data_IF_120380959888
#
_entry.id   IF_120380959888
#
_cell.length_a   1.000
_cell.length_b   1.000
_cell.length_c   1.000
_cell.angle_alpha   90.00
_cell.angle_beta   90.00
_cell.angle_gamma   90.00
#
_symmetry.space_group_name_H-M   'P 1'
#
loop_
_entity.id
_entity.type
_entity.pdbx_description
1 polymer ?
#
# COMPACT_ATOMS: atom_id res chain seq x y z
N UNK A 1 -4.71 -18.64 -2.17
CA UNK A 1 -5.51 -16.83 -2.83
C UNK A 1 -4.67 -15.95 -2.34
N UNK A 2 -4.00 -15.19 -3.13
CA UNK A 2 -3.43 -14.12 -2.81
C UNK A 2 -4.02 -13.33 -1.71
N UNK A 3 -3.68 -13.30 -0.52
CA UNK A 3 -3.95 -12.09 0.40
C UNK A 3 -4.29 -10.35 -0.48
N UNK A 4 -5.49 -10.05 -0.01
CA UNK A 4 -5.38 -9.11 -0.69
C UNK A 4 -6.83 -8.00 -1.38
N UNK A 5 -6.42 -6.79 -1.62
CA UNK A 5 -7.93 -6.16 -2.17
C UNK A 5 -8.52 -6.61 -3.31
N UNK A 6 -10.23 -6.84 -3.14
CA UNK A 6 -10.82 -7.13 -4.86
C UNK A 6 -11.70 -5.36 -4.82
N UNK A 7 -11.11 -5.48 -6.20
CA UNK A 7 -11.77 -3.71 -6.58
C UNK A 7 -13.03 -4.21 -7.30
N UNK A 8 -14.35 -3.55 -7.26
CA UNK A 8 -15.66 -3.40 -7.69
C UNK A 8 -15.31 -2.10 -8.51
N UNK A 9 -15.34 -1.83 -9.47
CA UNK A 9 -15.45 -1.23 -10.99
C UNK A 9 -16.62 -0.87 -11.24
N UNK A 10 -17.11 0.78 -11.74
CA UNK A 10 -18.12 0.89 -12.36
C UNK A 10 -17.36 1.60 -13.79
N UNK A 11 -18.59 1.24 -14.89
CA UNK A 11 -18.00 1.87 -16.27
C UNK A 11 -17.90 3.63 -16.37
N UNK A 12 -17.18 3.62 -17.07
CA UNK A 12 -16.38 5.07 -17.09
C UNK A 12 -17.08 5.96 -17.61
N UNK A 13 -16.34 7.25 -16.70
CA UNK A 13 -17.01 8.62 -17.81
C UNK A 13 -15.08 8.88 -17.60
N UNK A 14 -15.54 9.80 -18.51
CA UNK A 14 -13.98 10.67 -18.88
C UNK A 14 -12.47 11.08 -17.78
N UNK A 15 -11.33 11.03 -18.49
CA UNK A 15 -10.41 11.43 -17.41
C UNK A 15 -10.42 12.86 -17.89
N UNK A 16 -10.17 13.74 -16.35
CA UNK A 16 -9.59 15.17 -16.35
C UNK A 16 -8.38 14.83 -15.76
N UNK A 17 -6.74 15.23 -16.56
CA UNK A 17 -5.88 15.53 -16.15
C UNK A 17 -5.66 16.76 -14.91
N UNK A 18 -5.39 16.02 -13.66
CA UNK A 18 -5.20 16.73 -12.24
C UNK A 18 -3.62 17.33 -11.91
N UNK A 19 -3.28 18.29 -11.17
CA UNK A 19 -2.09 18.72 -10.82
C UNK A 19 -0.77 17.57 -10.86
N UNK A 20 -1.56 16.55 -10.53
CA UNK A 20 -0.29 15.27 -9.95
C UNK A 20 0.37 15.02 -11.41
N UNK A 21 0.19 15.10 -12.44
CA UNK A 21 0.79 15.15 -13.06
C UNK A 21 2.21 15.78 -13.78
N UNK A 22 2.44 16.96 -12.72
CA UNK A 22 3.49 17.88 -13.20
C UNK A 22 4.74 16.96 -11.97
N UNK A 23 4.56 16.72 -10.60
CA UNK A 23 4.97 16.12 -9.99
C UNK A 23 5.98 14.48 -10.46
N UNK A 24 4.59 13.96 -11.11
CA UNK A 24 5.41 12.90 -12.23
C UNK A 24 6.28 13.07 -13.04
N UNK A 25 6.47 14.00 -13.49
CA UNK A 25 7.22 14.46 -14.56
C UNK A 25 9.41 15.13 -14.21
N UNK A 26 9.57 14.79 -12.81
CA UNK A 26 10.36 15.30 -12.14
C UNK A 26 11.27 13.91 -12.77
N UNK A 27 12.31 14.24 -12.89
CA UNK A 27 13.74 13.58 -13.58
C UNK A 27 14.09 12.77 -12.55
N UNK A 28 14.60 13.75 -11.55
CA UNK A 28 15.14 13.55 -10.41
C UNK A 28 14.58 12.15 -9.27
N UNK A 29 13.44 12.31 -9.34
CA UNK A 29 12.50 11.35 -8.57
C UNK A 29 12.44 10.22 -9.60
N UNK A 30 12.58 10.02 -10.97
CA UNK A 30 12.76 8.91 -11.77
C UNK A 30 14.05 8.38 -11.73
N UNK A 31 15.29 9.00 -11.74
CA UNK A 31 16.30 8.26 -11.25
C UNK A 31 16.61 7.99 -9.85
N UNK A 32 15.93 8.71 -8.64
CA UNK A 32 16.21 8.00 -7.06
C UNK A 32 15.57 6.66 -7.29
N UNK A 33 14.44 6.36 -7.70
CA UNK A 33 13.97 4.81 -7.95
C UNK A 33 14.32 3.75 -8.66
N UNK A 34 15.29 4.04 -9.10
CA UNK A 34 16.43 3.11 -9.93
C UNK A 34 17.16 2.24 -9.27
N UNK A 35 17.00 0.96 -9.30
CA UNK A 35 18.46 0.40 -8.26
C UNK A 35 19.50 0.50 -8.90
N UNK A 36 20.49 0.59 -7.64
CA UNK A 36 21.71 1.69 -7.96
C UNK A 36 22.76 -0.01 -8.01
N UNK A 37 23.67 0.31 -9.10
CA UNK A 37 24.60 -0.99 -9.59
C UNK A 37 25.65 -1.03 -8.78
N UNK A 38 25.26 -3.04 -8.55
CA UNK A 38 25.53 -3.30 -7.62
C UNK A 38 25.11 -3.81 -6.39
N UNK A 39 23.87 -3.36 -6.19
CA UNK A 39 23.07 -3.55 -4.91
C UNK A 39 22.27 -5.01 -5.56
N UNK A 40 21.51 -4.99 -4.27
CA UNK A 40 21.04 -6.85 -4.35
C UNK A 40 19.25 -6.17 -4.83
N UNK A 41 18.51 -6.50 -5.56
CA UNK A 41 17.25 -6.29 -5.89
C UNK A 41 15.77 -6.02 -5.08
N UNK A 42 15.80 -7.48 -4.14
CA UNK A 42 15.31 -7.73 -2.77
C UNK A 42 15.50 -6.84 -1.68
N UNK A 43 16.99 -6.72 -1.40
CA UNK A 43 17.38 -5.64 -0.03
C UNK A 43 16.85 -4.61 -0.82
N UNK A 44 16.87 -4.14 -2.15
CA UNK A 44 16.34 -2.43 -2.38
C UNK A 44 15.36 -2.35 -2.36
N UNK A 45 14.38 -3.36 -2.48
CA UNK A 45 12.95 -3.45 -2.70
C UNK A 45 12.49 -3.36 -1.57
N UNK A 46 12.83 -4.26 0.00
CA UNK A 46 12.38 -3.83 0.93
C UNK A 46 12.71 -2.95 1.74
N UNK A 47 14.00 -2.23 1.88
CA UNK A 47 14.18 -1.03 2.27
C UNK A 47 13.38 -0.05 1.71
N UNK A 48 12.97 0.33 0.77
CA UNK A 48 11.97 1.11 -0.22
C UNK A 48 10.87 0.86 0.33
N UNK A 49 9.88 -0.62 0.74
CA UNK A 49 8.88 -0.88 1.16
C UNK A 49 8.44 -0.22 2.29
N UNK A 50 9.59 -0.71 3.01
CA UNK A 50 9.46 -0.26 5.08
C UNK A 50 9.47 0.95 4.96
N UNK A 51 10.25 1.90 4.21
CA UNK A 51 9.89 3.61 3.88
C UNK A 51 8.71 4.19 3.56
N UNK A 52 8.24 3.31 2.45
CA UNK A 52 6.55 3.89 1.49
C UNK A 52 5.70 3.45 3.13
N UNK A 53 6.38 2.22 3.98
CA UNK A 53 4.75 1.70 4.92
C UNK A 53 4.96 2.82 5.79
N UNK A 54 6.45 3.48 6.26
CA UNK A 54 6.26 4.52 7.11
C UNK A 54 5.64 5.85 6.98
N UNK A 55 5.91 6.32 5.92
CA UNK A 55 5.43 7.46 4.95
C UNK A 55 3.77 7.54 4.70
N UNK A 56 3.02 5.87 4.51
CA UNK A 56 1.86 6.38 4.26
C UNK A 56 1.26 6.08 5.59
N UNK A 57 1.93 5.18 6.72
CA UNK A 57 1.26 5.28 7.89
C UNK A 57 1.35 6.75 8.60
N UNK A 58 2.26 7.52 8.52
CA UNK A 58 2.53 8.89 8.86
C UNK A 58 1.84 9.82 8.00
N UNK A 59 1.36 9.86 6.93
CA UNK A 59 0.13 10.48 5.98
C UNK A 59 -1.22 10.43 6.78
N UNK A 60 -1.29 8.59 7.14
CA UNK A 60 -2.92 8.57 7.29
C UNK A 60 -3.24 8.88 8.59
N UNK A 61 -2.27 8.87 9.76
CA UNK A 61 -2.16 9.45 10.68
C UNK A 61 -2.85 11.14 11.50
N UNK A 62 -2.71 11.94 9.65
CA UNK A 62 -3.25 13.27 9.88
C UNK A 62 -4.71 12.61 9.05
N UNK A 63 -4.96 12.08 8.67
CA UNK A 63 -6.39 11.93 7.52
C UNK A 63 -7.20 10.92 8.85
N UNK A 64 -7.25 10.18 9.76
CA UNK A 64 -7.79 9.45 10.55
C UNK A 64 -8.79 9.95 11.37
N UNK A 65 -8.38 11.57 11.66
CA UNK A 65 -9.69 12.10 12.29
C UNK A 65 -10.77 12.47 11.59
N UNK A 66 -10.83 12.60 10.56
CA UNK A 66 -11.82 12.98 9.38
C UNK A 66 -12.60 12.14 8.96
N UNK A 67 -11.37 10.63 8.45
CA UNK A 67 -11.80 9.45 7.73
C UNK A 67 -12.32 9.12 9.33
N UNK A 68 -14.15 9.06 9.19
CA UNK A 68 -14.59 8.11 9.95
C UNK A 68 -15.66 6.82 9.78
N UNK A 69 -16.35 6.04 10.48
CA UNK A 69 -17.04 5.02 9.69
C UNK A 69 -18.67 6.04 9.30
N UNK A 70 -18.70 6.83 9.39
CA UNK A 70 -19.69 7.98 9.03
C UNK A 70 -19.56 8.49 8.03
N UNK A 71 -18.43 9.65 7.68
CA UNK A 71 -18.11 10.18 6.55
C UNK A 71 -17.01 9.00 5.44
N UNK A 72 -16.65 8.05 5.97
CA UNK A 72 -16.26 7.33 4.94
C UNK A 72 -17.08 5.81 5.28
N UNK A 73 -17.90 5.23 4.66
CA UNK A 73 -18.46 4.31 5.21
C UNK A 73 -18.32 3.38 4.22
N UNK A 74 -17.61 3.26 3.26
CA UNK A 74 -16.87 2.57 2.66
C UNK A 74 -15.29 2.61 2.08
N UNK A 75 -14.44 1.88 1.82
CA UNK A 75 -13.19 1.67 1.33
C UNK A 75 -13.17 2.49 -0.26
N UNK A 76 -13.23 3.38 -0.61
CA UNK A 76 -13.02 4.03 -1.85
C UNK A 76 -12.28 5.05 -2.57
N UNK A 77 -11.25 4.24 -3.83
CA UNK A 77 -11.01 6.13 -4.81
C UNK A 77 -11.46 6.16 -5.35
N UNK A 78 -12.38 7.55 -5.00
CA UNK A 78 -13.76 8.07 -6.16
C UNK A 78 -15.13 7.45 -5.99
N UNK A 79 -15.90 7.58 -7.34
CA UNK A 79 -17.35 6.84 -7.31
C UNK A 79 -17.09 5.88 -7.72
N UNK A 80 -15.83 5.09 -8.12
CA UNK A 80 -15.67 4.14 -9.93
C UNK A 80 -14.82 3.31 -9.39
N UNK A 81 -14.71 3.08 -7.72
CA UNK A 81 -13.86 1.84 -7.17
C UNK A 81 -13.66 2.32 -5.92
N UNK A 82 -14.74 0.72 -5.62
CA UNK A 82 -14.82 0.19 -3.59
C UNK A 82 -13.64 -0.82 -3.94
N UNK A 83 -13.24 -1.05 -2.62
CA UNK A 83 -12.03 -1.92 -1.78
C UNK A 83 -12.68 -2.70 -1.08
N UNK A 84 -12.69 -4.06 -1.17
CA UNK A 84 -13.11 -4.99 -0.12
C UNK A 84 -12.15 -5.83 0.44
N UNK A 85 -11.96 -6.31 1.35
CA UNK A 85 -11.10 -6.73 2.30
C UNK A 85 -11.06 -7.99 2.55
N UNK A 86 -9.68 -8.82 2.52
CA UNK A 86 -10.00 -10.14 2.40
C UNK A 86 -8.33 -10.54 2.72
N UNK A 87 -7.89 -11.43 4.20
CA UNK A 87 -6.85 -11.32 3.95
C UNK A 87 -6.38 -12.81 3.77
N UNK A 88 -7.26 -13.72 3.73
CA UNK A 88 -7.13 -15.48 3.15
C UNK A 88 -7.06 -15.96 4.51
N UNK A 89 -6.76 -15.44 6.02
CA UNK A 89 -6.82 -16.44 6.99
C UNK A 89 -7.91 -16.43 7.45
N UNK A 90 -8.42 -15.03 8.67
CA UNK A 90 -9.31 -14.80 9.13
C UNK A 90 -10.59 -14.74 8.18
N UNK A 91 -10.76 -13.63 7.13
CA UNK A 91 -11.72 -13.28 5.97
C UNK A 91 -11.02 -14.03 5.11
N UNK A 92 -11.40 -14.82 4.33
CA UNK A 92 -11.69 -16.00 3.54
C UNK A 92 -12.44 -15.01 2.36
N UNK A 93 -13.89 -14.58 2.40
CA UNK A 93 -14.25 -13.89 1.41
C UNK A 93 -14.55 -12.42 1.85
N UNK A 94 -14.25 -12.10 0.74
CA UNK A 94 -13.62 -10.28 0.53
C UNK A 94 -15.28 -9.48 1.25
N UNK A 95 -15.04 -8.78 2.25
CA UNK A 95 -16.19 -8.13 2.92
C UNK A 95 -15.93 -6.29 2.47
N UNK A 96 -17.18 -5.46 2.44
CA UNK A 96 -17.17 -4.37 2.70
C UNK A 96 -17.67 -3.70 4.07
N UNK A 97 -16.26 -2.96 4.33
CA UNK A 97 -16.19 -2.59 5.59
C UNK A 97 -15.82 -0.86 5.62
N UNK A 98 -16.10 -0.42 5.99
CA UNK A 98 -15.66 0.94 6.23
C UNK A 98 -14.15 1.67 5.91
N UNK A 99 -13.79 3.06 5.46
CA UNK A 99 -12.32 3.25 5.05
C UNK A 99 -11.63 3.36 6.30
N UNK A 100 -11.77 4.09 7.37
CA UNK A 100 -10.86 3.67 8.03
C UNK A 100 -10.53 1.91 8.88
N UNK A 101 -11.30 1.21 9.04
CA UNK A 101 -11.65 0.24 9.23
C UNK A 101 -10.95 -1.23 8.58
N UNK A 102 -10.68 -0.34 7.22
CA UNK A 102 -9.97 -1.30 5.96
C UNK A 102 -8.67 -1.00 6.43
N UNK A 103 -8.04 0.56 6.68
CA UNK A 103 -6.97 0.86 6.43
C UNK A 103 -6.34 0.43 7.67
N UNK A 104 -7.34 0.37 8.78
CA UNK A 104 -6.28 -0.82 9.90
C UNK A 104 -6.22 -2.16 9.91
N UNK A 105 -7.01 -3.05 9.12
CA UNK A 105 -6.09 -3.90 9.05
C UNK A 105 -5.90 -4.02 7.75
N UNK A 106 -5.24 -3.22 6.82
CA UNK A 106 -4.83 -3.39 5.87
C UNK A 106 -2.79 -2.86 6.53
N UNK A 107 -2.41 -1.87 7.25
CA UNK A 107 -1.67 -1.19 8.20
C UNK A 107 -1.45 -2.64 9.03
N UNK A 108 -2.27 -3.03 9.80
CA UNK A 108 -1.59 -4.33 10.90
C UNK A 108 -1.30 -5.53 10.10
N UNK A 109 -2.47 -6.11 8.37
CA UNK A 109 -1.57 -6.96 7.66
C UNK A 109 0.00 -6.60 7.51
N UNK A 110 0.30 -5.61 6.59
CA UNK A 110 1.86 -5.16 6.13
C UNK A 110 2.41 -5.33 7.21
N UNK A 111 2.23 -4.92 8.62
CA UNK A 111 3.01 -4.45 9.64
C UNK A 111 3.59 -6.55 10.03
N UNK A 112 2.66 -7.26 9.85
CA UNK A 112 2.76 -8.40 10.19
C UNK A 112 3.86 -9.32 9.25
N UNK A 113 3.39 -8.79 8.22
CA UNK A 113 4.60 -9.17 6.66
C UNK A 113 5.71 -8.58 6.82
N UNK A 114 6.20 -7.67 7.27
CA UNK A 114 7.56 -6.33 7.82
C UNK A 114 8.20 -6.92 9.14
N UNK A 115 7.63 -8.03 9.77
CA UNK A 115 7.90 -8.26 10.87
C UNK A 115 8.36 -10.07 10.62
N UNK A 116 7.90 -10.56 9.71
CA UNK A 116 7.98 -12.23 9.38
C UNK A 116 9.70 -12.03 8.59
N UNK A 117 10.73 -12.77 9.69
CA UNK A 117 11.87 -12.84 9.17
C UNK A 117 12.19 -14.13 8.24
N UNK A 118 11.06 -14.54 7.51
CA UNK A 118 10.88 -15.94 6.19
C UNK A 118 10.82 -14.75 4.95
N UNK A 119 10.21 -13.17 5.47
CA UNK A 119 9.78 -12.65 4.13
C UNK A 119 10.68 -11.19 3.93
N UNK A 120 10.98 -10.89 5.24
CA UNK A 120 11.96 -9.65 5.57
C UNK A 120 13.43 -10.20 7.14
N UNK A 121 14.06 -10.82 6.27
CA UNK A 121 15.39 -11.49 6.89
C UNK A 121 16.16 -10.12 7.60
N UNK A 122 16.26 -9.87 8.85
CA UNK A 122 16.92 -9.15 9.53
C UNK A 122 18.55 -9.44 9.62
N UNK A 123 18.95 -10.96 9.35
CA UNK A 123 20.40 -11.34 9.36
C UNK A 123 21.06 -10.80 8.14
N UNK A 124 22.12 -10.61 7.50
CA UNK A 124 22.90 -10.49 6.50
C UNK A 124 22.81 -11.80 5.70
N UNK A 125 22.66 -11.89 4.66
CA UNK A 125 22.46 -13.28 4.03
C UNK A 125 24.20 -13.53 3.67
N UNK A 126 24.46 -15.15 4.46
CA UNK A 126 25.89 -15.63 4.75
C UNK A 126 26.53 -15.97 3.61
N UNK A 127 26.52 -15.98 2.37
CA UNK A 127 26.38 -16.53 1.10
C UNK A 127 27.50 -15.45 0.35
N UNK A 128 27.99 -14.10 1.18
CA UNK A 128 28.95 -13.72 0.78
C UNK A 128 30.68 -13.52 1.15
N UNK A 129 30.78 -14.98 2.22
CA UNK A 129 32.38 -15.33 1.98
C UNK A 129 32.66 -16.66 1.38
#
# INVERSE_FOLDING_TARGET
MPIGTQVRTKKKPSSTSGPDEEILKDQTLRAAVKLPPGEDLMEWLAVNTVDFYNQTNMLYGILVQRCTATSCPKMSAGPRFEYLWADGKKVKQAISVSAPEYVEYLMTWVHEQLEDPSIFPSEPRNDLF
#
